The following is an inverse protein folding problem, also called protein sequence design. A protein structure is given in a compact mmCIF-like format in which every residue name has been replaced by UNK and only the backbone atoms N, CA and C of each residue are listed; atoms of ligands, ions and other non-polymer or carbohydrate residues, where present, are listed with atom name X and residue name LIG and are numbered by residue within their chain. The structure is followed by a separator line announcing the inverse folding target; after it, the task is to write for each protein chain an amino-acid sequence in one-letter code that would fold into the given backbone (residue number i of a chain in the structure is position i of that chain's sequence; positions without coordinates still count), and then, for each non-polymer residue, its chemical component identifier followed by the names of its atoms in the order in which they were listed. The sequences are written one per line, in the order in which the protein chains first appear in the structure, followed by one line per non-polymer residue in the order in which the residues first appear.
data_IF_677353769222
#
_entry.id   IF_677353769222
#
_cell.length_a   1.000
_cell.length_b   1.000
_cell.length_c   1.000
_cell.angle_alpha   90.00
_cell.angle_beta   90.00
_cell.angle_gamma   90.00
#
_symmetry.space_group_name_H-M   'P 1'
#
loop_
_entity.id
_entity.type
_entity.pdbx_description
1 polymer ?
#
# COMPACT_ATOMS: atom_id res chain seq x y z
N UNK A 1 13.26 30.98 -14.94
CA UNK A 1 13.40 29.36 -14.74
C UNK A 1 14.98 28.78 -14.42
N UNK A 2 15.59 28.36 -13.27
CA UNK A 2 16.45 28.10 -12.98
C UNK A 2 16.91 26.72 -13.95
N UNK A 3 17.91 26.75 -14.92
CA UNK A 3 18.25 25.40 -15.26
C UNK A 3 18.91 24.73 -14.44
N UNK A 4 18.14 23.67 -14.01
CA UNK A 4 18.45 22.74 -13.09
C UNK A 4 19.95 21.91 -13.80
N UNK A 5 21.36 21.95 -13.72
CA UNK A 5 22.30 20.84 -13.98
C UNK A 5 22.03 19.38 -13.75
N UNK A 6 21.35 18.70 -14.69
CA UNK A 6 20.93 17.07 -14.21
C UNK A 6 22.19 16.65 -14.15
N UNK A 7 23.51 16.81 -13.90
CA UNK A 7 24.97 16.26 -13.87
C UNK A 7 24.98 16.33 -12.28
N UNK A 8 24.38 17.39 -11.77
CA UNK A 8 24.81 18.09 -10.11
C UNK A 8 24.11 16.86 -8.95
N UNK A 9 24.52 16.59 -8.62
CA UNK A 9 24.06 15.68 -7.42
C UNK A 9 23.73 16.48 -5.88
N UNK A 10 23.56 17.69 -6.27
CA UNK A 10 22.85 18.85 -5.29
C UNK A 10 21.18 18.87 -6.33
N UNK A 11 20.32 18.56 -4.78
CA UNK A 11 18.76 18.86 -5.49
C UNK A 11 18.14 20.41 -5.06
N UNK A 12 17.60 20.66 -5.57
CA UNK A 12 16.51 22.15 -5.37
C UNK A 12 15.90 21.58 -3.74
N UNK A 13 15.76 22.67 -3.60
CA UNK A 13 14.90 23.08 -2.48
C UNK A 13 13.68 22.05 -2.92
N UNK A 14 13.01 21.53 -1.89
CA UNK A 14 11.66 20.15 -2.52
C UNK A 14 10.38 21.59 -2.87
N UNK A 15 9.41 21.08 -3.11
CA UNK A 15 8.04 21.58 -4.22
C UNK A 15 6.97 21.90 -2.43
N UNK A 16 7.06 23.68 -2.29
CA UNK A 16 5.79 23.11 -1.36
C UNK A 16 4.92 22.35 -0.59
N UNK A 17 4.39 22.02 -1.73
CA UNK A 17 3.44 20.68 -1.86
C UNK A 17 3.99 19.63 -1.11
N UNK A 18 5.46 19.54 -1.67
CA UNK A 18 5.91 18.39 -0.94
C UNK A 18 6.42 18.48 0.59
N UNK A 19 6.40 20.07 1.50
CA UNK A 19 6.70 20.03 2.48
C UNK A 19 5.59 20.21 3.08
N UNK A 20 4.17 20.50 2.47
CA UNK A 20 3.00 20.46 3.19
C UNK A 20 2.16 19.02 3.48
N UNK A 21 2.61 18.29 2.41
CA UNK A 21 2.58 16.66 3.13
C UNK A 21 3.56 15.82 3.83
N UNK A 22 4.42 16.58 3.98
CA UNK A 22 5.13 15.79 5.39
C UNK A 22 4.95 16.19 6.48
N UNK A 23 4.53 17.69 6.71
CA UNK A 23 4.46 18.28 7.87
C UNK A 23 3.58 17.85 8.61
N UNK A 24 2.33 17.93 7.36
CA UNK A 24 0.82 17.05 7.57
C UNK A 24 1.00 15.40 7.97
N UNK A 25 2.04 14.72 7.28
CA UNK A 25 2.13 13.10 7.99
C UNK A 25 3.03 13.10 9.23
N UNK A 26 4.25 13.98 9.69
CA UNK A 26 5.05 14.25 10.94
C UNK A 26 3.96 14.76 12.21
N UNK A 27 3.13 15.74 11.91
CA UNK A 27 2.62 16.91 13.01
C UNK A 27 1.49 16.62 12.57
N UNK A 28 0.79 16.03 12.54
CA UNK A 28 -0.78 16.47 12.61
C UNK A 28 -1.53 15.46 13.39
N UNK A 29 -2.10 15.72 14.63
CA UNK A 29 -3.13 15.17 15.41
C UNK A 29 -4.58 14.80 14.77
N UNK A 30 -5.28 13.16 14.66
CA UNK A 30 -6.06 13.23 14.32
C UNK A 30 -7.14 12.44 15.56
N UNK A 31 -8.25 13.50 16.13
CA UNK A 31 -8.71 13.49 17.50
C UNK A 31 -10.26 13.12 17.37
N UNK A 32 -10.77 12.50 16.21
CA UNK A 32 -11.71 12.10 15.65
C UNK A 32 -12.42 10.72 15.48
N UNK A 33 -12.96 10.46 16.75
CA UNK A 33 -13.22 8.82 16.91
C UNK A 33 -13.73 8.16 15.35
N UNK A 34 -14.68 9.10 14.88
CA UNK A 34 -15.07 8.87 13.84
C UNK A 34 -14.40 8.38 13.01
N UNK A 35 -12.79 9.49 12.65
CA UNK A 35 -12.15 9.34 11.56
C UNK A 35 -11.09 7.42 11.57
N UNK A 36 -11.16 7.16 12.98
CA UNK A 36 -10.62 6.14 13.50
C UNK A 36 -11.37 4.89 13.53
N UNK A 37 -12.79 5.24 13.31
CA UNK A 37 -13.94 3.77 13.04
C UNK A 37 -13.80 3.74 11.72
N UNK A 38 -13.93 4.86 10.79
CA UNK A 38 -14.23 4.86 9.21
C UNK A 38 -13.11 4.18 8.65
N UNK A 39 -11.71 4.52 8.99
CA UNK A 39 -10.79 3.75 8.88
C UNK A 39 -10.02 1.87 9.44
N UNK A 40 -11.01 1.88 10.40
CA UNK A 40 -10.93 0.34 10.98
C UNK A 40 -11.94 -0.27 9.98
N UNK A 41 -12.87 0.33 9.46
CA UNK A 41 -14.09 -0.59 8.79
C UNK A 41 -13.16 -0.54 7.16
N UNK A 42 -12.43 0.51 6.69
CA UNK A 42 -11.76 0.23 5.35
C UNK A 42 -10.45 -0.13 5.21
N UNK A 43 -10.34 -1.14 6.57
CA UNK A 43 -9.16 -1.84 6.72
C UNK A 43 -9.29 -3.32 6.75
N UNK A 44 -11.04 -3.20 7.20
CA UNK A 44 -11.80 -4.52 7.20
C UNK A 44 -12.31 -5.44 5.76
N UNK A 45 -12.96 -3.95 5.28
CA UNK A 45 -13.18 -4.12 3.92
C UNK A 45 -11.76 -4.63 2.95
N UNK A 46 -10.79 -3.75 3.03
CA UNK A 46 -9.32 -4.16 2.44
C UNK A 46 -9.17 -5.73 2.52
N UNK A 47 -9.17 -6.12 3.58
CA UNK A 47 -8.09 -7.29 4.16
C UNK A 47 -9.67 -8.57 3.45
N UNK A 48 -11.10 -8.38 3.48
CA UNK A 48 -11.99 -8.90 3.41
C UNK A 48 -11.69 -9.64 1.73
N UNK A 49 -11.81 -8.50 1.17
CA UNK A 49 -11.40 -7.85 -0.59
C UNK A 49 -10.33 -9.07 -0.62
N UNK A 50 -9.31 -8.83 0.08
CA UNK A 50 -8.25 -9.75 -0.10
C UNK A 50 -8.35 -11.25 0.13
N UNK A 51 -8.77 -11.68 1.39
CA UNK A 51 -8.88 -13.18 1.80
C UNK A 51 -10.02 -13.57 0.16
N UNK A 52 -11.13 -12.82 0.15
CA UNK A 52 -11.72 -13.66 -1.23
C UNK A 52 -10.74 -13.81 -2.14
N UNK A 53 -10.07 -12.48 -2.84
CA UNK A 53 -9.22 -12.69 -3.66
C UNK A 53 -8.18 -14.41 -4.00
N UNK A 54 -8.21 -15.17 -2.56
CA UNK A 54 -7.61 -16.83 -2.73
C UNK A 54 -8.36 -17.70 -3.37
N UNK A 55 -9.75 -17.35 -3.75
CA UNK A 55 -10.32 -18.21 -4.38
C UNK A 55 -10.70 -18.43 -5.91
N UNK A 56 -9.27 -17.06 -6.19
CA UNK A 56 -9.36 -17.12 -7.23
C UNK A 56 -7.90 -17.72 -8.17
N UNK A 57 -7.84 -18.80 -8.90
CA UNK A 57 -6.61 -19.47 -9.63
C UNK A 57 -5.92 -18.37 -10.17
N UNK A 58 -6.71 -17.85 -10.46
CA UNK A 58 -5.50 -16.31 -11.84
C UNK A 58 -5.26 -15.41 -10.44
N UNK A 59 -5.47 -15.02 -9.61
CA UNK A 59 -4.94 -14.58 -8.19
C UNK A 59 -3.81 -15.07 -7.42
N UNK A 60 -4.24 -16.08 -7.33
CA UNK A 60 -2.97 -17.05 -6.25
C UNK A 60 -2.31 -17.66 -6.91
N UNK A 61 -1.71 -17.91 -8.35
CA UNK A 61 -0.57 -17.94 -9.42
C UNK A 61 0.54 -16.75 -9.04
N UNK A 62 -0.14 -15.61 -9.17
CA UNK A 62 0.47 -14.09 -8.88
C UNK A 62 1.29 -14.35 -8.00
N UNK A 63 0.83 -15.19 -6.53
CA UNK A 63 1.47 -14.98 -5.35
C UNK A 63 2.65 -15.95 -4.81
N UNK A 64 3.63 -15.40 -4.12
CA UNK A 64 4.61 -16.34 -3.34
C UNK A 64 5.98 -15.98 -3.58
N UNK A 65 6.86 -15.92 -3.97
CA UNK A 65 8.60 -15.69 -3.58
C UNK A 65 8.78 -15.95 -4.93
N UNK A 66 9.74 -14.97 -5.67
CA UNK A 66 10.21 -14.97 -6.86
C UNK A 66 10.80 -15.91 -7.51
N UNK A 67 11.45 -16.46 -6.89
CA UNK A 67 11.82 -18.11 -7.07
C UNK A 67 11.19 -18.78 -6.17
N UNK A 68 10.84 -20.14 -6.79
CA UNK A 68 9.43 -21.42 -6.40
C UNK A 68 10.13 -22.11 -5.22
N UNK A 69 9.63 -21.77 -4.22
CA UNK A 69 9.99 -22.83 -3.26
C UNK A 69 11.38 -22.03 -2.17
N UNK A 70 11.42 -20.32 -2.43
CA UNK A 70 12.08 -19.83 -1.62
C UNK A 70 11.35 -19.01 -0.80
N UNK A 71 11.90 -19.54 1.20
CA UNK A 71 11.21 -18.73 1.86
C UNK A 71 12.33 -17.58 2.87
N UNK A 72 11.91 -16.51 3.54
CA UNK A 72 12.39 -15.76 4.36
C UNK A 72 12.02 -16.10 5.90
N UNK A 73 12.38 -17.07 6.99
CA UNK A 73 12.25 -16.75 8.15
C UNK A 73 12.35 -15.94 8.75
N UNK A 74 10.89 -15.86 9.51
CA UNK A 74 10.99 -14.18 9.91
C UNK A 74 10.82 -12.94 9.06
N UNK A 75 10.34 -13.23 7.86
CA UNK A 75 10.22 -12.46 6.96
C UNK A 75 8.56 -11.71 7.36
N UNK A 76 8.40 -11.29 6.34
CA UNK A 76 6.78 -10.10 6.51
C UNK A 76 5.82 -11.10 5.56
N UNK A 77 5.30 -11.63 6.57
CA UNK A 77 3.92 -12.47 6.04
C UNK A 77 3.05 -12.26 5.30
N UNK A 78 2.27 -12.73 4.40
CA UNK A 78 1.17 -12.92 3.33
C UNK A 78 -0.52 -13.34 4.32
N UNK A 79 -0.95 -12.59 4.36
CA UNK A 79 -2.24 -12.72 5.06
C UNK A 79 -2.90 -13.94 4.56
N UNK A 80 -3.69 -15.35 4.96
CA UNK A 80 -4.62 -16.03 4.35
C UNK A 80 -3.12 -17.53 3.62
N UNK A 81 -2.66 -17.11 3.85
CA UNK A 81 -1.05 -18.11 2.94
C UNK A 81 -0.09 -18.38 3.81
N UNK A 82 0.78 -19.23 3.29
CA UNK A 82 2.05 -19.75 4.52
C UNK A 82 3.20 -19.03 4.15
N UNK A 83 3.06 -18.30 3.40
CA UNK A 83 4.28 -17.24 2.78
C UNK A 83 4.72 -16.59 3.74
N UNK A 84 6.45 -16.28 3.96
CA UNK A 84 6.99 -15.40 4.37
C UNK A 84 8.01 -15.11 3.77
N UNK A 85 8.04 -14.01 3.36
CA UNK A 85 8.96 -13.09 1.81
C UNK A 85 9.66 -12.02 2.81
N UNK A 86 10.39 -11.12 1.81
CA UNK A 86 11.02 -9.98 1.75
C UNK A 86 9.56 -9.08 1.85
N UNK A 87 9.85 -7.85 2.17
CA UNK A 87 8.93 -6.81 2.32
C UNK A 87 8.31 -6.84 1.38
N UNK A 88 9.44 -6.37 0.25
CA UNK A 88 8.84 -5.89 -0.96
C UNK A 88 8.13 -6.76 -1.88
N UNK A 89 8.37 -8.08 -1.75
CA UNK A 89 7.26 -9.17 -2.55
C UNK A 89 6.19 -9.65 -1.58
N UNK A 90 6.37 -9.08 -0.14
CA UNK A 90 5.23 -9.14 0.63
C UNK A 90 4.56 -8.21 0.22
N UNK A 91 4.74 -6.88 -0.28
CA UNK A 91 3.67 -6.18 -0.29
C UNK A 91 3.05 -6.14 -1.78
N UNK A 92 3.98 -6.93 -2.86
CA UNK A 92 3.15 -7.21 -4.24
C UNK A 92 2.10 -8.03 -3.86
N UNK A 93 2.69 -8.94 -3.01
CA UNK A 93 1.41 -10.42 -2.60
C UNK A 93 0.60 -9.46 -2.55
N UNK A 94 0.34 -9.11 -1.45
CA UNK A 94 -1.00 -8.31 -0.17
C UNK A 94 -1.65 -7.30 -1.66
N UNK A 95 -1.10 -6.83 -2.36
CA UNK A 95 -1.67 -5.76 -3.28
C UNK A 95 -2.28 -6.48 -4.14
N UNK A 96 -1.50 -6.76 -4.97
CA UNK A 96 -2.11 -8.18 -5.52
C UNK A 96 -3.26 -8.87 -5.30
N UNK A 97 -3.27 -9.35 -4.05
CA UNK A 97 -5.18 -9.88 -3.28
C UNK A 97 -5.76 -8.62 -2.89
N UNK A 98 -5.37 -7.64 -2.70
CA UNK A 98 -6.25 -6.33 -2.21
C UNK A 98 -7.02 -5.99 -3.50
N UNK A 99 -6.05 -5.73 -4.75
CA UNK A 99 -7.00 -4.93 -5.77
C UNK A 99 -7.23 -6.03 -6.81
N UNK A 100 -7.25 -7.05 -6.00
CA UNK A 100 -7.55 -8.41 -7.38
C UNK A 100 -9.34 -8.37 -7.98
N UNK A 101 -9.98 -8.05 -7.03
CA UNK A 101 -11.83 -7.49 -7.49
C UNK A 101 -12.64 -6.67 -7.74
N UNK A 102 -10.96 -5.31 -7.37
CA UNK A 102 -11.37 -3.99 -7.97
C UNK A 102 -12.76 -3.57 -7.30
N UNK A 103 -13.47 -4.06 -6.17
CA UNK A 103 -14.44 -2.67 -5.72
C UNK A 103 -14.02 -2.41 -4.08
N UNK A 104 -13.21 -2.45 -3.58
CA UNK A 104 -12.67 -1.97 -2.02
C UNK A 104 -13.25 -0.34 -2.19
N UNK A 105 -13.19 -0.11 -0.84
CA UNK A 105 -13.90 1.55 -0.69
C UNK A 105 -13.25 2.21 -1.03
N UNK A 106 -13.77 3.82 -1.47
CA UNK A 106 -13.85 4.16 -2.56
C UNK A 106 -14.21 6.00 -1.38
N UNK A 107 -13.44 6.41 -1.53
CA UNK A 107 -13.41 8.16 -1.47
C UNK A 107 -14.03 8.43 -2.42
N UNK A 108 -15.09 9.14 -2.42
CA UNK A 108 -15.97 9.84 -3.00
C UNK A 108 -15.63 11.52 -2.71
N UNK A 109 -15.06 12.56 -3.18
CA UNK A 109 -14.72 13.71 -3.16
C UNK A 109 -16.07 14.47 -3.96
N UNK A 110 -16.13 15.93 -3.84
CA UNK A 110 -16.64 16.60 -4.61
C UNK A 110 -16.05 17.11 -5.84
N UNK A 111 -15.19 16.35 -6.48
CA UNK A 111 -14.34 16.59 -7.71
C UNK A 111 -14.17 15.19 -8.35
N UNK A 112 -14.69 14.16 -7.91
CA UNK A 112 -14.04 12.31 -8.04
C UNK A 112 -12.53 12.18 -7.45
N UNK A 113 -11.96 11.50 -7.13
CA UNK A 113 -11.39 11.23 -6.24
C UNK A 113 -11.28 9.42 -6.45
#
# INVERSE_FOLDING_TARGET
MSQHDIRSAERPEPDQVLVDIADYVCDAQINSDLAYETAHYCLMDTLACGFQALDYPACTKLLGPVVPGATLPGGARVPGTSYELEPVMAAFNIGAMIRWLDFNDTWLAAEWG
#
